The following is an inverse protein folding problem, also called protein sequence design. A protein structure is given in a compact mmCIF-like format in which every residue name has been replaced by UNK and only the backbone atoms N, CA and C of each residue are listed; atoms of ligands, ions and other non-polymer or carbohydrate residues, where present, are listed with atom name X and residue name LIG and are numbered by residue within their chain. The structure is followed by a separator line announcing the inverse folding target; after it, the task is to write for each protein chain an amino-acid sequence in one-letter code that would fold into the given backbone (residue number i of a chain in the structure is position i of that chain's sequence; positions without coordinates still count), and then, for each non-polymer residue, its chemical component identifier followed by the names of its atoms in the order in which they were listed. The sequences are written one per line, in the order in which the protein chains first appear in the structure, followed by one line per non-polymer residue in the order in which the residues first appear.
data_IF_371337753656
#
_entry.id   IF_371337753656
#
_cell.length_a   1.000
_cell.length_b   1.000
_cell.length_c   1.000
_cell.angle_alpha   90.00
_cell.angle_beta   90.00
_cell.angle_gamma   90.00
#
_symmetry.space_group_name_H-M   'P 1'
#
loop_
_entity.id
_entity.type
_entity.pdbx_description
1 polymer ?
#
# COMPACT_ATOMS: atom_id res chain seq x y z
N UNK A 1 4.96 3.71 16.36
CA UNK A 1 4.36 2.34 16.65
C UNK A 1 5.18 1.12 16.23
N UNK A 2 5.22 -0.27 16.32
CA UNK A 2 5.77 -1.08 15.26
C UNK A 2 5.65 -1.33 14.36
N UNK A 3 5.46 -1.35 13.02
CA UNK A 3 5.34 -1.98 12.01
C UNK A 3 6.58 -2.78 11.34
N UNK A 4 5.68 -3.90 10.53
CA UNK A 4 6.41 -4.62 9.65
C UNK A 4 6.14 -4.99 8.87
N UNK A 5 6.86 -4.39 7.25
CA UNK A 5 6.87 -4.33 6.10
C UNK A 5 7.49 -5.96 5.23
N UNK A 6 6.34 -6.39 4.89
CA UNK A 6 6.84 -7.69 3.91
C UNK A 6 7.06 -7.02 2.76
N UNK A 7 8.46 -7.69 2.12
CA UNK A 7 9.10 -7.44 0.79
C UNK A 7 9.51 -6.04 0.45
N UNK A 8 11.36 -6.21 0.69
CA UNK A 8 12.15 -5.09 0.33
C UNK A 8 12.48 -4.87 -1.19
N UNK A 9 11.38 -4.60 -1.86
CA UNK A 9 10.87 -4.03 -3.38
C UNK A 9 10.82 -2.60 -2.87
N UNK A 10 10.94 -1.63 -4.50
CA UNK A 10 10.57 -0.53 -4.66
C UNK A 10 9.12 0.43 -3.38
N UNK A 11 7.51 -0.52 -3.26
CA UNK A 11 7.06 0.15 -2.34
C UNK A 11 7.77 0.05 -1.05
N UNK A 12 8.11 -1.65 -0.93
CA UNK A 12 8.25 -1.43 0.88
C UNK A 12 9.39 -0.65 0.92
N UNK A 13 10.84 -0.26 0.27
CA UNK A 13 11.94 0.98 0.67
C UNK A 13 10.69 2.08 0.37
N UNK A 14 10.49 2.10 -0.09
CA UNK A 14 9.79 3.52 0.05
C UNK A 14 8.85 4.23 1.32
N UNK A 15 8.31 2.77 1.57
CA UNK A 15 7.35 2.88 2.91
C UNK A 15 8.24 2.93 4.17
N UNK A 16 9.14 1.93 4.19
CA UNK A 16 10.81 2.13 5.11
C UNK A 16 11.04 3.09 4.76
N UNK A 17 11.36 3.89 3.89
CA UNK A 17 11.87 5.38 4.00
C UNK A 17 11.55 6.04 4.91
N UNK A 18 9.57 6.28 4.41
CA UNK A 18 9.00 7.59 5.18
C UNK A 18 8.40 7.21 6.60
N UNK A 19 8.38 5.84 6.80
CA UNK A 19 7.65 5.19 8.24
C UNK A 19 9.24 5.45 9.27
N UNK A 20 10.59 5.13 8.61
CA UNK A 20 11.58 5.02 10.40
C UNK A 20 11.82 6.03 10.67
N UNK A 21 11.44 7.47 9.68
CA UNK A 21 11.41 8.46 10.83
C UNK A 21 10.67 8.95 12.15
N UNK A 22 9.42 8.16 12.26
CA UNK A 22 8.81 8.17 13.28
C UNK A 22 8.01 7.10 13.97
N UNK A 23 8.91 5.86 13.48
CA UNK A 23 8.07 4.39 13.89
C UNK A 23 9.34 3.59 13.45
N UNK A 24 9.17 2.62 14.74
CA UNK A 24 9.71 1.03 14.59
C UNK A 24 9.66 0.23 13.81
N UNK A 25 10.29 0.05 12.34
CA UNK A 25 10.59 -0.45 11.21
C UNK A 25 11.09 -1.86 11.46
N UNK A 26 10.50 -2.91 10.56
CA UNK A 26 10.63 -4.26 10.89
C UNK A 26 10.81 -4.36 9.02
N UNK A 27 11.66 -5.02 8.50
CA UNK A 27 11.75 -5.41 6.86
C UNK A 27 11.99 -6.68 6.84
N UNK A 28 10.64 -7.55 6.55
CA UNK A 28 11.44 -9.12 6.01
C UNK A 28 11.32 -8.97 4.72
N UNK A 29 12.12 -9.93 3.74
CA UNK A 29 12.76 -10.37 2.76
C UNK A 29 12.88 -11.58 2.50
N UNK A 30 12.96 -12.47 1.49
CA UNK A 30 13.93 -13.72 1.07
C UNK A 30 15.44 -13.62 0.90
N UNK A 31 15.45 -11.73 0.29
CA UNK A 31 16.34 -11.40 -0.17
C UNK A 31 17.55 -10.42 0.44
N UNK A 32 18.01 -11.57 0.91
CA UNK A 32 19.79 -10.58 1.81
C UNK A 32 20.12 -9.59 1.30
N UNK A 33 20.54 -9.57 0.00
CA UNK A 33 20.98 -8.57 -0.64
C UNK A 33 20.36 -7.13 -0.37
N UNK A 34 18.99 -7.27 -0.74
CA UNK A 34 17.86 -6.35 -0.59
C UNK A 34 18.06 -5.71 0.82
N UNK A 35 17.85 -6.89 1.78
CA UNK A 35 17.65 -6.03 3.04
C UNK A 35 19.09 -5.96 3.43
N UNK A 36 19.94 -5.69 3.08
CA UNK A 36 21.57 -5.29 3.57
C UNK A 36 21.26 -3.93 3.04
N UNK A 37 21.23 -3.56 1.32
CA UNK A 37 20.85 -2.26 1.13
C UNK A 37 19.78 -1.05 2.40
N UNK A 38 18.86 -1.83 2.45
CA UNK A 38 17.86 -1.23 3.06
C UNK A 38 18.43 -1.15 4.55
N UNK A 39 18.96 -1.67 5.44
CA UNK A 39 19.93 -2.30 6.63
C UNK A 39 20.71 -0.81 6.84
N UNK A 40 21.60 -0.82 5.46
CA UNK A 40 22.43 0.36 5.46
C UNK A 40 22.26 1.91 5.83
N UNK A 41 21.08 2.42 5.09
CA UNK A 41 20.38 3.08 4.55
C UNK A 41 19.60 3.90 5.90
N UNK A 42 18.61 2.33 6.29
CA UNK A 42 18.23 2.91 7.41
C UNK A 42 18.01 2.66 8.83
N UNK A 43 17.97 2.86 10.15
CA UNK A 43 17.99 2.17 11.30
C UNK A 43 16.46 1.71 11.27
N UNK A 44 17.15 0.41 10.99
CA UNK A 44 15.67 -0.39 11.00
C UNK A 44 15.67 -1.98 11.50
N UNK A 45 15.15 -2.96 11.57
CA UNK A 45 15.28 -3.98 11.82
C UNK A 45 15.28 -5.16 10.46
N UNK A 46 16.24 -5.83 10.07
CA UNK A 46 15.83 -6.65 8.94
C UNK A 46 15.74 -8.03 8.86
N UNK A 47 14.93 -8.89 8.30
CA UNK A 47 15.06 -10.12 8.86
C UNK A 47 14.39 -10.94 7.81
N UNK A 48 15.33 -11.91 7.56
CA UNK A 48 15.96 -13.12 6.31
C UNK A 48 14.68 -13.96 6.67
N UNK A 49 13.76 -14.13 5.42
CA UNK A 49 13.03 -15.16 6.02
C UNK A 49 12.00 -15.20 4.75
N UNK A 50 10.77 -16.57 4.47
CA UNK A 50 9.95 -16.60 4.48
C UNK A 50 8.84 -16.31 5.39
N UNK A 51 8.10 -15.08 5.19
CA UNK A 51 6.92 -14.80 6.14
C UNK A 51 5.83 -15.27 6.26
N UNK A 52 5.46 -16.89 5.57
CA UNK A 52 4.22 -17.51 5.72
C UNK A 52 5.04 -18.35 6.59
N UNK A 53 6.20 -18.29 7.17
CA UNK A 53 6.36 -19.57 8.45
C UNK A 53 6.62 -18.60 9.58
N UNK A 54 5.99 -19.47 10.66
CA UNK A 54 5.20 -19.22 11.60
C UNK A 54 6.70 -18.68 12.66
N UNK A 55 8.03 -19.42 12.53
CA UNK A 55 9.32 -19.11 13.38
C UNK A 55 9.77 -17.78 12.60
N UNK A 56 9.79 -17.20 11.38
CA UNK A 56 10.02 -15.92 10.77
C UNK A 56 9.09 -15.06 11.55
N UNK A 57 7.54 -15.05 11.73
CA UNK A 57 6.58 -14.37 12.32
C UNK A 57 7.34 -13.71 14.35
N UNK A 58 7.50 -14.93 14.66
CA UNK A 58 8.27 -14.78 15.73
C UNK A 58 9.49 -14.20 16.14
N UNK A 59 10.47 -14.49 14.88
CA UNK A 59 11.53 -13.53 14.58
C UNK A 59 11.51 -12.11 14.72
N UNK A 60 10.39 -11.38 13.46
CA UNK A 60 10.25 -10.41 13.38
C UNK A 60 8.77 -9.74 14.76
N UNK A 61 9.05 -10.49 16.08
CA UNK A 61 7.99 -9.97 16.68
C UNK A 61 6.55 -9.71 16.52
N UNK A 62 5.86 -10.22 15.83
CA UNK A 62 4.65 -10.09 15.06
C UNK A 62 3.32 -10.12 16.32
N UNK A 63 3.63 -10.92 17.96
CA UNK A 63 3.27 -10.20 18.98
C UNK A 63 2.89 -8.66 19.59
N UNK A 64 4.07 -8.03 19.25
CA UNK A 64 4.16 -6.82 20.09
C UNK A 64 4.07 -5.92 18.32
N UNK A 65 3.57 -6.17 17.01
CA UNK A 65 3.85 -5.20 15.72
C UNK A 65 2.53 -4.82 16.02
N UNK A 66 1.97 -3.47 15.91
CA UNK A 66 1.24 -2.76 16.09
C UNK A 66 0.50 -2.81 14.43
N UNK A 67 1.26 -2.58 13.46
CA UNK A 67 0.41 -2.88 11.97
C UNK A 67 2.12 -3.23 10.80
N UNK A 68 0.80 -4.63 10.24
CA UNK A 68 1.48 -5.02 9.28
C UNK A 68 1.25 -4.70 7.93
N UNK A 69 2.08 -4.38 7.13
CA UNK A 69 1.98 -4.11 5.37
C UNK A 69 2.70 -4.72 4.60
N UNK A 70 1.46 -6.01 3.91
CA UNK A 70 2.10 -6.74 2.84
C UNK A 70 2.06 -6.38 1.64
N UNK A 71 2.74 -5.76 0.79
CA UNK A 71 3.42 -5.53 -0.73
C UNK A 71 4.25 -6.72 -1.50
N UNK A 72 3.74 -7.37 -1.26
CA UNK A 72 4.68 -9.00 -1.88
C UNK A 72 3.70 -8.86 -3.18
N UNK A 73 4.29 -9.47 -4.48
CA UNK A 73 4.14 -9.85 -5.34
C UNK A 73 3.12 -11.13 -5.69
N UNK A 74 2.88 -11.74 -4.37
CA UNK A 74 1.82 -12.71 -4.56
C UNK A 74 0.84 -12.57 -3.49
N UNK A 75 -0.50 -12.49 -4.10
CA UNK A 75 -2.14 -11.77 -3.36
C UNK A 75 -1.76 -13.05 -2.19
N UNK A 76 -1.93 -13.89 -2.39
CA UNK A 76 -2.00 -15.08 -2.00
C UNK A 76 -0.88 -15.28 -0.62
N UNK A 77 0.64 -15.10 -0.37
CA UNK A 77 1.46 -15.06 0.38
C UNK A 77 0.04 -13.67 1.41
N UNK A 78 -0.28 -12.57 0.85
CA UNK A 78 -0.51 -11.52 1.35
C UNK A 78 -1.53 -12.07 2.26
N UNK A 79 -2.65 -12.48 1.60
CA UNK A 79 -3.80 -13.20 2.72
C UNK A 79 -3.12 -14.10 3.79
N UNK A 80 -2.41 -15.20 3.23
CA UNK A 80 -1.76 -16.18 4.44
C UNK A 80 -1.21 -15.46 5.52
N UNK A 81 -0.95 -13.96 4.85
CA UNK A 81 0.30 -13.73 6.45
C UNK A 81 -1.22 -13.06 6.91
N UNK A 82 -1.93 -12.56 6.98
CA UNK A 82 -3.00 -11.71 7.85
C UNK A 82 -3.75 -12.88 8.41
N UNK A 83 -4.24 -13.63 7.85
CA UNK A 83 -5.03 -14.92 8.53
C UNK A 83 -3.86 -15.47 9.60
N UNK A 84 -2.80 -15.41 9.37
CA UNK A 84 -1.84 -16.01 10.85
C UNK A 84 -1.58 -15.11 11.86
N UNK A 85 -1.30 -14.01 11.33
CA UNK A 85 -1.18 -12.61 11.88
C UNK A 85 -2.61 -12.46 13.06
N UNK A 86 -3.61 -12.17 12.15
CA UNK A 86 -4.88 -12.28 13.51
C UNK A 86 -5.11 -13.67 14.02
N UNK A 87 -5.03 -15.00 13.78
CA UNK A 87 -5.16 -16.10 14.29
C UNK A 87 -4.01 -16.03 15.33
N UNK A 88 -2.83 -16.00 15.33
CA UNK A 88 -1.46 -16.09 16.37
C UNK A 88 -1.57 -14.65 16.91
N UNK A 89 -2.03 -13.51 16.90
CA UNK A 89 -1.36 -12.37 17.25
C UNK A 89 -2.44 -11.56 17.46
N UNK A 90 -3.41 -11.16 16.48
CA UNK A 90 -4.61 -10.49 16.87
C UNK A 90 -3.62 -8.88 16.78
N UNK A 91 -2.60 -9.06 15.42
CA UNK A 91 -2.62 -7.78 15.18
C UNK A 91 -3.58 -6.55 14.89
N UNK A 92 -2.97 -5.18 15.11
CA UNK A 92 -4.61 -4.34 15.33
C UNK A 92 -4.70 -3.81 13.84
N UNK A 93 -3.24 -3.62 12.88
CA UNK A 93 -3.64 -2.84 12.00
C UNK A 93 -3.08 -4.01 10.52
N UNK A 94 -4.03 -4.30 9.42
CA UNK A 94 -3.59 -5.30 8.56
C UNK A 94 -3.46 -4.29 7.08
N UNK A 95 -2.59 -4.25 6.14
CA UNK A 95 -3.18 -3.10 5.00
C UNK A 95 -2.17 -4.29 3.74
N UNK A 96 -2.83 -4.23 3.15
CA UNK A 96 -2.43 -5.64 1.76
C UNK A 96 -2.64 -5.03 0.57
N UNK A 97 -1.41 -5.40 -0.15
CA UNK A 97 -2.05 -5.11 -1.88
C UNK A 97 -2.41 -6.49 -2.46
N UNK A 98 -3.54 -5.81 -2.77
CA UNK A 98 -4.37 -7.28 -3.86
C UNK A 98 -4.20 -6.80 -5.10
N UNK A 99 -3.15 -7.45 -6.13
CA UNK A 99 -3.57 -7.11 -7.31
C UNK A 99 -4.26 -7.52 -8.36
N UNK A 100 -5.00 -8.81 -8.00
CA UNK A 100 -5.99 -9.86 -8.67
C UNK A 100 -6.99 -9.23 -8.47
N UNK A 101 -8.09 -8.64 -9.54
CA UNK A 101 -9.60 -8.54 -9.16
C UNK A 101 -10.89 -9.24 -8.81
N UNK A 102 -10.29 -10.56 -9.40
CA UNK A 102 -11.07 -11.54 -8.85
C UNK A 102 -11.17 -11.96 -7.31
N UNK A 103 -10.19 -11.93 -6.48
CA UNK A 103 -10.58 -11.42 -4.94
C UNK A 103 -11.80 -10.27 -4.63
N UNK A 104 -12.07 -9.32 -5.36
CA UNK A 104 -13.31 -8.63 -5.33
C UNK A 104 -14.42 -9.56 -5.41
N UNK A 105 -14.69 -10.79 -5.50
CA UNK A 105 -16.01 -11.68 -5.71
C UNK A 105 -16.01 -12.10 -4.69
N UNK A 106 -15.20 -12.10 -4.23
CA UNK A 106 -14.97 -12.96 -2.81
C UNK A 106 -14.28 -12.15 -1.31
N UNK A 107 -15.26 -11.02 -0.78
CA UNK A 107 -15.02 -10.49 -0.28
C UNK A 107 -14.46 -11.21 1.20
N UNK A 108 -15.11 -12.19 1.40
CA UNK A 108 -15.06 -12.53 2.87
C UNK A 108 -13.41 -13.35 2.77
N UNK A 109 -12.43 -13.28 1.66
CA UNK A 109 -11.45 -14.05 2.02
C UNK A 109 -10.24 -12.96 2.39
N UNK A 110 -10.93 -11.36 2.32
CA UNK A 110 -10.10 -10.33 2.75
C UNK A 110 -10.72 -9.54 4.20
N UNK A 111 -11.80 -10.70 4.63
CA UNK A 111 -12.07 -9.76 5.93
C UNK A 111 -11.12 -9.64 7.05
N UNK A 112 -9.88 -10.25 7.07
CA UNK A 112 -8.66 -10.07 8.40
C UNK A 112 -8.08 -8.34 8.08
N UNK A 113 -8.42 -8.32 6.55
CA UNK A 113 -7.14 -7.13 6.04
C UNK A 113 -8.58 -5.73 6.09
N UNK A 114 -7.45 -4.95 7.18
CA UNK A 114 -7.98 -3.89 6.97
C UNK A 114 -8.28 -2.82 6.23
N UNK A 115 -7.46 -2.72 5.35
CA UNK A 115 -7.22 -2.07 4.31
C UNK A 115 -6.31 -2.67 2.94
N UNK A 116 -7.05 -2.63 2.08
CA UNK A 116 -6.74 -3.16 0.55
C UNK A 116 -6.00 -2.26 -0.57
N UNK A 117 -5.17 -2.05 -0.53
CA UNK A 117 -4.23 -1.09 -1.88
C UNK A 117 -4.61 -2.32 -2.74
N UNK A 118 -5.61 -1.49 -4.13
CA UNK A 118 -5.98 -2.09 -5.03
C UNK A 118 -4.56 -1.16 -6.39
N UNK A 119 -3.36 -1.28 -5.98
CA UNK A 119 -2.65 -0.32 -6.93
C UNK A 119 -2.89 -0.26 -8.54
N UNK A 120 -3.19 -1.57 -9.14
CA UNK A 120 -3.47 -1.49 -10.47
C UNK A 120 -4.56 -1.28 -10.97
N UNK A 121 -5.50 -0.73 -10.51
CA UNK A 121 -7.12 -0.41 -10.42
C UNK A 121 -6.89 1.28 -10.77
N UNK A 122 -6.44 1.44 -9.59
CA UNK A 122 -6.84 2.71 -9.14
C UNK A 122 -5.63 3.49 -10.19
N UNK A 123 -4.64 3.37 -10.59
CA UNK A 123 -3.95 3.50 -11.51
C UNK A 123 -4.42 3.79 -12.85
N UNK A 124 -4.71 2.63 -13.36
CA UNK A 124 -6.02 2.44 -14.39
C UNK A 124 -7.01 3.38 -14.79
N UNK A 125 -7.72 3.53 -13.35
CA UNK A 125 -9.00 4.02 -13.58
C UNK A 125 -8.57 6.10 -13.50
N UNK A 126 -7.14 5.96 -12.61
CA UNK A 126 -7.04 7.57 -13.35
C UNK A 126 -6.36 7.60 -14.20
N UNK A 127 -5.83 7.11 -14.86
CA UNK A 127 -5.44 7.08 -16.62
C UNK A 127 -6.54 7.71 -17.37
N UNK A 128 -7.57 6.26 -16.92
CA UNK A 128 -8.80 6.72 -17.93
C UNK A 128 -9.39 7.63 -17.72
N UNK A 129 -9.70 8.56 -16.56
CA UNK A 129 -9.93 9.06 -16.25
C UNK A 129 -9.66 10.72 -16.86
N UNK A 130 -7.82 10.60 -17.07
CA UNK A 130 -6.94 11.79 -17.67
C UNK A 130 -7.45 11.59 -19.15
N UNK A 131 -7.53 10.40 -19.98
CA UNK A 131 -7.72 10.19 -21.53
C UNK A 131 -9.27 10.90 -21.45
N UNK A 132 -10.04 10.28 -20.40
CA UNK A 132 -11.45 10.97 -21.50
C UNK A 132 -11.72 12.36 -20.97
N UNK A 133 -10.82 13.02 -20.26
CA UNK A 133 -11.01 14.58 -20.36
C UNK A 133 -10.05 15.08 -20.27
N UNK A 134 -9.85 15.29 -21.68
CA UNK A 134 -8.70 16.00 -22.23
C UNK A 134 -8.70 17.56 -21.36
N UNK A 135 -7.25 17.59 -21.22
CA UNK A 135 -6.95 19.29 -20.29
C UNK A 135 -6.93 18.53 -19.22
N UNK A 136 -7.73 18.07 -18.21
CA UNK A 136 -7.60 17.92 -16.58
C UNK A 136 -6.03 17.47 -16.23
N UNK A 137 -5.60 17.93 -15.42
CA UNK A 137 -4.63 17.80 -14.72
C UNK A 137 -4.51 16.97 -13.39
N UNK A 138 -5.80 17.28 -12.78
CA UNK A 138 -6.28 16.85 -11.08
C UNK A 138 -8.14 16.41 -11.52
N UNK A 139 -8.15 15.29 -11.01
CA UNK A 139 -9.23 14.65 -10.75
C UNK A 139 -10.00 13.83 -9.48
N UNK A 140 -10.15 14.12 -8.67
CA UNK A 140 -11.16 13.79 -7.47
C UNK A 140 -12.48 13.40 -7.34
N UNK A 141 -12.97 12.50 -7.26
CA UNK A 141 -14.13 11.37 -6.78
C UNK A 141 -14.38 11.45 -5.42
N UNK A 142 -15.78 11.73 -5.28
CA UNK A 142 -16.13 11.98 -3.90
C UNK A 142 -17.65 10.79 -3.77
N UNK A 143 -18.07 10.63 -2.89
CA UNK A 143 -19.34 9.88 -2.53
C UNK A 143 -19.84 9.19 -3.84
N UNK A 144 -18.78 7.85 -4.28
CA UNK A 144 -19.10 7.03 -5.17
C UNK A 144 -19.27 7.68 -6.59
N UNK A 145 -18.86 8.70 -6.92
CA UNK A 145 -18.46 9.42 -8.02
C UNK A 145 -19.63 10.64 -8.22
N UNK A 146 -20.62 10.78 -7.18
CA UNK A 146 -21.31 11.90 -7.19
C UNK A 146 -20.87 13.19 -7.14
N UNK A 147 -20.00 13.47 -6.53
CA UNK A 147 -18.84 14.92 -6.42
C UNK A 147 -17.60 14.16 -7.16
N UNK A 148 -17.53 15.32 -8.32
CA UNK A 148 -15.81 15.09 -8.54
C UNK A 148 -15.80 16.55 -8.71
N UNK A 149 -14.36 16.98 -8.38
CA UNK A 149 -13.27 18.40 -8.80
C UNK A 149 -12.12 17.54 -9.73
N UNK A 150 -12.33 18.44 -10.79
CA UNK A 150 -11.30 18.43 -11.73
C UNK A 150 -10.82 19.76 -11.82
N UNK A 151 -9.63 19.80 -11.66
CA UNK A 151 -8.30 20.60 -12.63
C UNK A 151 -7.98 20.75 -13.61
N UNK A 152 -8.77 21.98 -14.12
CA UNK A 152 -8.08 22.38 -15.87
C UNK A 152 -7.16 23.45 -16.01
N UNK A 153 -6.35 23.23 -16.83
CA UNK A 153 -5.21 24.10 -17.30
C UNK A 153 -5.94 25.32 -18.25
N UNK A 154 -6.63 26.34 -17.87
CA UNK A 154 -7.16 27.31 -19.02
C UNK A 154 -6.20 28.04 -19.74
N UNK A 155 -5.99 27.83 -20.83
CA UNK A 155 -5.22 28.58 -21.82
C UNK A 155 -5.52 29.98 -22.49
N UNK A 156 -4.24 31.15 -22.23
CA UNK A 156 -4.48 32.65 -22.44
C UNK A 156 -5.45 32.87 -23.45
N UNK A 157 -5.77 31.95 -24.27
CA UNK A 157 -6.77 31.86 -25.57
C UNK A 157 -7.97 31.18 -25.05
N UNK A 158 -8.50 30.81 -23.55
CA UNK A 158 -9.49 30.06 -23.58
C UNK A 158 -10.89 31.04 -23.01
N UNK A 159 -11.98 31.01 -23.42
CA UNK A 159 -12.80 31.97 -23.27
C UNK A 159 -13.42 32.14 -22.01
N UNK A 160 -12.40 31.30 -21.09
CA UNK A 160 -13.16 31.22 -19.43
C UNK A 160 -12.17 32.07 -18.84
N UNK A 161 -11.55 32.76 -19.41
CA UNK A 161 -10.28 33.87 -19.23
C UNK A 161 -11.02 35.23 -18.88
N UNK A 162 -10.83 35.66 -17.71
CA UNK A 162 -11.20 36.90 -17.44
C UNK A 162 -12.90 36.95 -16.93
N UNK A 163 -13.64 35.69 -17.40
CA UNK A 163 -14.92 35.09 -16.15
C UNK A 163 -14.78 35.21 -14.59
N UNK A 164 -15.77 36.11 -13.93
CA UNK A 164 -15.85 36.30 -12.66
C UNK A 164 -16.88 34.76 -12.26
N UNK A 165 -16.45 33.84 -11.35
CA UNK A 165 -17.03 33.10 -10.64
C UNK A 165 -18.15 33.80 -10.32
N UNK A 166 -19.74 33.43 -10.41
CA UNK A 166 -20.61 34.02 -9.44
C UNK A 166 -20.80 32.95 -8.08
#
# INVERSE_FOLDING_TARGET
MRIAILRARQLGVYLTQRLSFDHQVSVIDLDEEKLGFISSAFDIQTIIGDVTKPNIMIEANFKDTDMIIAVTSNDTTNIAVYDMAYKLYKTPYKIARIRDTEYNRFPKLLNNIDLVIKSFFETTKRLEQLIFLCGAYFISSFFDKRVQIIGVEVSSDSPLVGLRSR
#
